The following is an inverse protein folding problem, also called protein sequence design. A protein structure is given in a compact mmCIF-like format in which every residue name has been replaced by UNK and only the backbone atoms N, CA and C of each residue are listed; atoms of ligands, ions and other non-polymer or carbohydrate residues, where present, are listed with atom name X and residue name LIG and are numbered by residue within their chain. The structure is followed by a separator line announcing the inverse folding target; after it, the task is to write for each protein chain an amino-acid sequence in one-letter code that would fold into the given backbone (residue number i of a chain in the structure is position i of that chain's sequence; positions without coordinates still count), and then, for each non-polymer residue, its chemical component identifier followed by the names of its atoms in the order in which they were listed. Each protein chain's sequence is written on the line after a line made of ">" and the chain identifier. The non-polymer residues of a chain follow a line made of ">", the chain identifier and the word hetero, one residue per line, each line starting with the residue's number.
data_IF_721541742029
#
_entry.id   IF_721541742029
#
_cell.length_a   1.000
_cell.length_b   1.000
_cell.length_c   1.000
_cell.angle_alpha   90.00
_cell.angle_beta   90.00
_cell.angle_gamma   90.00
#
_symmetry.space_group_name_H-M   'P 1'
#
loop_
_entity.id
_entity.type
_entity.pdbx_description
1 polymer ?
#
# COMPACT_ATOMS: atom_id res chain seq x y z
N UNK A 1 4.91 21.83 4.78
CA UNK A 1 6.08 22.59 4.73
C UNK A 1 5.03 24.20 5.00
N UNK A 2 4.38 24.81 4.59
CA UNK A 2 3.95 25.42 4.39
C UNK A 2 3.09 26.21 5.37
N UNK A 3 2.50 25.37 6.04
CA UNK A 3 1.80 24.96 7.38
C UNK A 3 2.84 25.51 8.65
N UNK A 4 3.88 24.73 8.47
CA UNK A 4 4.84 24.36 9.68
C UNK A 4 5.38 25.72 9.62
N UNK A 5 5.95 26.20 8.53
CA UNK A 5 6.95 27.79 8.85
C UNK A 5 5.97 28.94 9.10
N UNK A 6 4.33 28.56 9.08
CA UNK A 6 3.50 30.04 9.44
C UNK A 6 2.72 29.76 10.87
N UNK A 7 2.32 28.24 11.34
CA UNK A 7 1.72 28.46 12.77
C UNK A 7 2.28 27.04 13.02
N UNK A 8 2.97 26.38 12.86
CA UNK A 8 4.07 25.30 13.21
C UNK A 8 4.68 25.45 14.65
N UNK A 9 5.28 26.40 15.10
CA UNK A 9 5.86 27.11 16.03
C UNK A 9 4.96 27.19 17.22
N UNK A 10 3.45 27.51 17.21
CA UNK A 10 2.18 26.95 17.82
C UNK A 10 1.89 25.50 18.88
N UNK A 11 2.52 24.69 18.44
CA UNK A 11 2.14 23.35 18.66
C UNK A 11 3.52 22.43 18.73
N UNK A 12 3.29 21.71 19.46
CA UNK A 12 4.43 20.66 19.87
C UNK A 12 4.52 19.55 19.02
N UNK A 13 2.91 19.11 18.75
CA UNK A 13 2.64 18.22 17.58
C UNK A 13 1.46 18.59 16.20
N UNK A 14 1.86 17.79 15.35
CA UNK A 14 0.45 18.04 14.33
C UNK A 14 0.41 16.69 14.02
N UNK A 15 -1.31 16.39 13.53
CA UNK A 15 -1.62 15.95 12.79
C UNK A 15 -1.92 15.77 11.39
N UNK A 16 -1.52 14.92 10.53
CA UNK A 16 -1.43 14.56 8.89
C UNK A 16 -2.39 13.88 8.51
N UNK A 17 -3.43 14.61 7.76
CA UNK A 17 -4.84 13.45 7.18
C UNK A 17 -4.92 14.23 5.92
N UNK A 18 -5.29 13.27 4.57
CA UNK A 18 -5.90 13.51 3.77
C UNK A 18 -7.12 13.68 3.92
N UNK A 19 -8.10 14.54 2.36
CA UNK A 19 -9.47 14.78 2.77
C UNK A 19 -9.91 13.29 2.61
N UNK A 20 -9.61 12.57 2.09
CA UNK A 20 -10.30 11.03 2.23
C UNK A 20 -10.07 9.90 3.83
N UNK A 21 -8.93 10.45 4.70
CA UNK A 21 -8.84 10.17 5.72
C UNK A 21 -9.86 10.53 7.01
N UNK A 22 -10.25 9.73 7.87
CA UNK A 22 -10.89 9.78 9.07
C UNK A 22 -9.92 9.02 10.29
N UNK A 23 -10.03 9.84 11.19
CA UNK A 23 -9.64 9.30 12.67
C UNK A 23 -10.45 9.07 13.74
N UNK A 24 -11.08 8.46 14.46
CA UNK A 24 -11.09 8.87 15.92
C UNK A 24 -10.46 9.53 16.61
N UNK A 25 -11.53 10.40 17.68
CA UNK A 25 -10.96 10.93 19.23
C UNK A 25 -10.00 9.81 19.91
N UNK A 26 -10.77 9.13 20.47
CA UNK A 26 -9.57 8.34 20.88
C UNK A 26 -8.45 7.85 20.36
N UNK A 27 -8.42 7.03 19.20
CA UNK A 27 -6.96 6.69 18.86
C UNK A 27 -5.91 8.63 18.48
N UNK A 28 -6.56 9.62 18.37
CA UNK A 28 -6.12 10.52 18.13
C UNK A 28 -5.39 10.99 19.91
N UNK A 29 -6.21 10.98 21.03
CA UNK A 29 -5.79 11.13 22.49
C UNK A 29 -4.48 9.76 22.62
N UNK A 30 -4.59 8.75 22.22
CA UNK A 30 -3.53 7.73 22.36
C UNK A 30 -2.34 7.72 21.50
N UNK A 31 -2.17 8.67 20.75
CA UNK A 31 -1.02 8.80 19.82
C UNK A 31 -0.35 10.44 20.29
N UNK A 32 -1.63 11.30 20.79
CA UNK A 32 -0.60 12.71 21.69
C UNK A 32 0.30 12.01 22.72
N UNK A 33 -0.87 11.21 24.00
CA UNK A 33 -0.11 10.39 25.18
C UNK A 33 0.91 9.72 24.67
N UNK A 34 1.28 9.11 23.60
CA UNK A 34 2.20 8.15 23.29
C UNK A 34 4.00 8.92 22.92
N UNK A 35 3.55 10.27 22.18
CA UNK A 35 3.91 11.30 21.85
C UNK A 35 4.64 12.06 23.06
N UNK A 36 3.68 12.38 24.07
CA UNK A 36 4.40 12.68 25.29
C UNK A 36 5.23 12.05 25.95
N UNK A 37 4.84 10.78 26.02
CA UNK A 37 5.86 9.65 27.11
C UNK A 37 7.05 9.73 26.55
N UNK A 38 7.08 10.02 25.13
CA UNK A 38 8.11 9.21 24.64
C UNK A 38 9.21 10.92 23.54
N UNK A 39 9.51 11.70 24.51
CA UNK A 39 10.14 12.69 23.95
C UNK A 39 11.31 12.70 22.60
N UNK A 40 12.00 11.52 22.63
CA UNK A 40 12.47 11.24 21.35
C UNK A 40 12.10 10.74 20.02
N UNK A 41 10.39 10.40 20.76
CA UNK A 41 9.69 10.22 19.08
C UNK A 41 9.45 11.48 18.20
N UNK A 42 10.00 11.63 17.35
CA UNK A 42 9.77 12.20 15.42
C UNK A 42 8.17 12.04 15.27
N UNK A 43 7.75 10.56 14.87
CA UNK A 43 6.68 10.28 14.04
C UNK A 43 6.00 9.08 14.76
N UNK A 44 5.03 9.09 14.51
CA UNK A 44 4.00 7.30 14.62
C UNK A 44 3.13 7.47 13.38
N UNK A 45 3.39 6.91 12.76
CA UNK A 45 1.98 6.35 11.34
C UNK A 45 1.34 5.34 11.89
N UNK A 46 0.06 5.35 12.23
CA UNK A 46 -0.64 3.89 11.87
C UNK A 46 -1.03 3.68 11.14
N UNK A 47 -1.63 2.65 10.99
CA UNK A 47 -2.07 1.68 9.61
C UNK A 47 -3.61 1.75 9.26
N UNK A 48 -3.96 2.89 8.35
CA UNK A 48 -4.95 3.08 7.89
C UNK A 48 -5.90 1.66 8.04
N UNK A 49 -6.80 1.61 7.98
CA UNK A 49 -7.77 0.83 7.26
C UNK A 49 -9.16 1.14 6.05
N UNK A 50 -9.17 0.65 4.98
CA UNK A 50 -9.98 0.89 3.96
C UNK A 50 -11.71 1.15 4.81
N UNK A 51 -12.56 2.15 4.04
CA UNK A 51 -13.77 2.39 4.48
C UNK A 51 -14.62 2.73 2.90
N UNK A 52 -15.95 2.80 3.14
CA UNK A 52 -16.58 3.05 1.85
C UNK A 52 -16.61 2.54 1.00
N UNK A 53 -15.73 1.02 0.33
CA UNK A 53 -15.70 0.30 -0.40
C UNK A 53 -17.29 -0.83 -0.92
N UNK A 54 -17.27 -0.57 -2.63
CA UNK A 54 -18.80 -0.31 -2.63
C UNK A 54 -18.20 -1.20 -3.84
N UNK A 55 -17.20 -0.68 -4.51
CA UNK A 55 -17.09 -1.70 -6.26
C UNK A 55 -16.13 -3.21 -5.22
N UNK A 56 -16.34 -4.53 -6.37
CA UNK A 56 -15.65 -5.62 -5.95
C UNK A 56 -14.15 -4.91 -5.79
N UNK A 57 -13.31 -4.09 -6.63
CA UNK A 57 -12.44 -4.07 -6.67
C UNK A 57 -11.81 -3.18 -5.21
N UNK A 58 -12.37 -2.30 -4.52
CA UNK A 58 -12.24 -1.37 -3.58
C UNK A 58 -13.07 -2.46 -2.64
N UNK A 59 -14.03 -3.22 -2.86
CA UNK A 59 -14.28 -4.66 -1.51
C UNK A 59 -13.10 -5.36 -1.17
N UNK A 60 -12.32 -5.65 -2.37
CA UNK A 60 -11.52 -6.59 -2.25
C UNK A 60 -10.07 -6.71 -1.31
N UNK A 61 -9.83 -4.80 -1.73
CA UNK A 61 -8.51 -4.23 -1.19
C UNK A 61 -8.88 -3.87 0.37
N UNK A 62 -10.24 -3.70 0.79
CA UNK A 62 -10.83 -3.78 2.10
C UNK A 62 -10.93 -5.09 2.76
N UNK A 63 -11.16 -5.84 2.32
CA UNK A 63 -11.23 -7.05 2.59
C UNK A 63 -10.07 -7.56 3.37
N UNK A 64 -8.80 -7.54 2.36
CA UNK A 64 -7.49 -7.78 2.55
C UNK A 64 -6.35 -7.04 3.28
N UNK A 65 -6.47 -5.75 3.85
CA UNK A 65 -6.49 -4.46 4.36
C UNK A 65 -7.35 -4.83 6.12
N UNK A 66 -8.24 -5.08 5.57
CA UNK A 66 -9.06 -5.44 7.05
C UNK A 66 -8.54 -7.12 7.99
N UNK A 67 -8.24 -8.24 6.80
CA UNK A 67 -7.90 -9.40 7.34
C UNK A 67 -6.63 -9.89 7.73
N UNK A 68 -5.37 -8.92 6.98
CA UNK A 68 -3.86 -9.32 7.13
C UNK A 68 -3.35 -8.43 6.95
N UNK A 69 -3.61 -6.75 6.91
CA UNK A 69 -3.21 -5.65 6.88
C UNK A 69 -2.76 -5.17 8.13
N UNK A 70 -3.33 -5.84 9.52
CA UNK A 70 -2.70 -6.22 11.03
C UNK A 70 -1.27 -6.83 10.57
N UNK A 71 -1.19 -8.48 10.41
CA UNK A 71 -0.41 -8.69 10.54
C UNK A 71 0.57 -8.33 9.72
N UNK A 72 0.71 -7.82 8.23
CA UNK A 72 2.10 -7.17 7.56
C UNK A 72 2.25 -5.52 8.74
N UNK A 73 1.44 -5.35 9.08
CA UNK A 73 1.82 -3.78 10.22
C UNK A 73 2.60 -4.34 10.91
N UNK A 74 1.87 -5.18 11.76
CA UNK A 74 3.05 -5.73 12.91
C UNK A 74 4.27 -6.15 13.13
N UNK A 75 4.39 -6.90 11.98
CA UNK A 75 5.56 -7.24 11.15
C UNK A 75 7.12 -6.34 11.35
N UNK A 76 6.32 -5.07 9.94
CA UNK A 76 6.66 -4.18 9.90
C UNK A 76 7.11 -3.60 11.07
N UNK A 77 6.06 -2.85 11.62
CA UNK A 77 6.74 -2.15 13.08
C UNK A 77 7.73 -2.98 13.97
N UNK A 78 7.35 -4.26 13.99
CA UNK A 78 8.69 -5.61 14.64
C UNK A 78 9.97 -5.50 14.01
N UNK A 79 9.69 -5.54 12.86
CA UNK A 79 11.63 -5.54 11.68
C UNK A 79 12.20 -4.32 11.59
N UNK A 80 11.09 -3.04 11.37
CA UNK A 80 11.33 -0.89 11.51
C UNK A 80 11.71 -0.98 12.64
N UNK A 81 11.45 -1.30 13.95
CA UNK A 81 11.61 -0.73 15.31
C UNK A 81 11.21 0.71 14.80
N UNK A 82 12.31 1.46 15.50
CA UNK A 82 12.42 3.10 15.91
C UNK A 82 13.00 3.92 14.09
N UNK A 83 12.81 2.68 12.92
CA UNK A 83 13.32 3.23 11.99
C UNK A 83 12.03 2.98 11.01
N UNK A 84 11.08 3.13 11.39
CA UNK A 84 9.87 2.98 10.08
C UNK A 84 9.16 3.58 9.46
N UNK A 85 8.65 3.49 8.21
CA UNK A 85 7.78 3.86 7.27
C UNK A 85 7.19 5.15 7.74
N UNK A 86 6.59 6.33 7.05
CA UNK A 86 5.84 7.00 7.11
C UNK A 86 4.88 7.15 5.53
N UNK A 87 3.87 7.49 5.16
CA UNK A 87 2.64 7.05 3.93
C UNK A 87 1.92 8.82 3.66
N UNK A 88 2.75 9.73 4.78
CA UNK A 88 2.04 10.96 4.22
C UNK A 88 0.41 11.32 4.59
N UNK A 89 -0.19 10.54 5.56
CA UNK A 89 -1.51 10.80 6.51
C UNK A 89 -1.69 9.87 7.37
N UNK A 90 -2.62 10.15 8.49
CA UNK A 90 -2.94 9.33 9.49
C UNK A 90 -1.75 9.10 10.44
N UNK A 91 -1.27 9.99 10.44
CA UNK A 91 0.11 10.00 11.34
C UNK A 91 -0.24 11.32 12.21
N UNK A 92 0.37 11.42 13.29
CA UNK A 92 1.13 12.22 14.58
C UNK A 92 2.58 12.35 14.09
N UNK A 93 2.91 14.01 14.28
CA UNK A 93 4.12 14.39 13.78
C UNK A 93 4.96 15.41 15.36
N UNK A 94 5.70 15.21 15.44
CA UNK A 94 6.64 16.29 16.35
C UNK A 94 7.08 17.71 15.55
N UNK A 95 6.38 18.71 15.28
CA UNK A 95 6.27 19.63 14.88
C UNK A 95 8.26 20.42 14.82
N UNK A 96 8.70 20.54 15.61
CA UNK A 96 10.23 20.73 15.97
C UNK A 96 10.91 20.02 15.08
N UNK A 97 10.74 18.31 15.35
CA UNK A 97 11.60 17.73 14.14
C UNK A 97 11.21 17.66 12.56
N UNK A 98 9.97 17.63 12.58
CA UNK A 98 9.62 18.07 11.35
C UNK A 98 10.16 19.23 10.75
N UNK A 99 10.52 20.40 11.26
CA UNK A 99 10.78 21.70 11.08
C UNK A 99 12.36 21.25 10.64
N UNK A 100 12.97 20.84 11.95
CA UNK A 100 14.60 20.74 11.88
C UNK A 100 14.97 20.11 10.51
N UNK A 101 14.36 18.77 10.22
CA UNK A 101 14.85 17.85 9.29
C UNK A 101 14.51 17.39 7.78
N UNK A 102 12.64 17.89 7.94
CA UNK A 102 12.24 17.58 6.71
C UNK A 102 12.10 19.06 5.85
N UNK A 103 12.83 19.51 5.46
CA UNK A 103 13.64 20.60 4.83
C UNK A 103 13.78 19.69 2.74
N UNK A 104 12.79 19.30 2.17
CA UNK A 104 13.40 18.82 1.19
C UNK A 104 14.21 19.06 -0.01
N UNK A 105 15.15 19.01 -0.26
CA UNK A 105 15.52 19.45 -1.86
C UNK A 105 15.26 19.05 -3.05
N UNK A 106 15.13 20.13 -3.99
CA UNK A 106 15.09 19.43 -5.29
C UNK A 106 16.41 18.85 -5.96
N UNK A 107 15.90 17.83 -6.36
CA UNK A 107 16.89 16.96 -6.97
C UNK A 107 17.67 17.47 -8.52
N UNK A 108 18.49 17.32 -8.66
CA UNK A 108 19.39 17.81 -10.06
C UNK A 108 18.69 17.22 -11.13
N UNK A 109 18.79 17.74 -11.85
CA UNK A 109 18.28 17.37 -13.39
C UNK A 109 16.78 17.47 -14.14
N UNK A 110 16.95 16.43 -15.33
CA UNK A 110 15.11 16.65 -15.62
C UNK A 110 14.03 15.72 -15.26
N UNK A 111 12.84 15.75 -15.11
CA UNK A 111 12.06 14.83 -14.68
C UNK A 111 11.84 13.73 -15.67
N UNK A 112 11.62 13.04 -15.14
CA UNK A 112 11.41 12.34 -14.06
C UNK A 112 12.07 11.93 -12.90
N UNK A 113 13.28 12.08 -13.17
CA UNK A 113 14.19 11.66 -11.96
C UNK A 113 14.72 12.97 -11.02
N UNK A 114 14.12 14.03 -11.67
CA UNK A 114 15.24 15.01 -10.77
C UNK A 114 13.36 16.14 -10.89
N UNK A 115 13.76 17.21 -10.09
CA UNK A 115 12.73 18.22 -9.63
C UNK A 115 12.22 17.91 -8.26
N UNK A 116 10.82 18.03 -7.57
CA UNK A 116 10.64 17.97 -6.87
C UNK A 116 10.45 16.27 -6.20
N UNK A 117 10.81 15.91 -5.01
CA UNK A 117 10.48 14.86 -4.75
C UNK A 117 9.05 14.13 -4.53
N UNK A 118 8.59 13.35 -5.41
CA UNK A 118 6.69 12.73 -5.10
C UNK A 118 6.32 11.89 -3.66
N UNK A 119 7.41 11.08 -3.68
CA UNK A 119 7.06 10.19 -2.91
C UNK A 119 8.18 10.70 -1.36
N UNK A 120 7.48 11.92 -1.55
CA UNK A 120 8.45 12.46 -0.56
C UNK A 120 8.41 12.20 2.01
N UNK A 121 7.69 11.31 1.84
CA UNK A 121 7.12 10.94 3.19
C UNK A 121 7.89 9.98 3.47
N UNK A 122 8.60 9.09 2.72
CA UNK A 122 9.74 7.77 2.81
C UNK A 122 11.09 9.02 3.24
N UNK A 123 10.90 9.47 2.92
CA UNK A 123 12.63 10.63 2.58
C UNK A 123 12.11 11.38 3.79
N UNK A 124 11.08 12.17 4.26
CA UNK A 124 10.96 12.36 5.66
C UNK A 124 11.37 12.19 6.79
N UNK A 125 10.59 10.59 6.58
CA UNK A 125 11.08 9.52 7.44
C UNK A 125 12.69 9.49 7.68
N UNK A 126 12.79 9.03 6.82
CA UNK A 126 14.77 9.07 6.72
C UNK A 126 15.47 10.04 7.45
N UNK A 127 15.11 11.11 6.72
CA UNK A 127 15.43 12.59 7.20
C UNK A 127 15.42 12.81 8.85
N UNK A 128 14.06 12.87 9.46
CA UNK A 128 14.18 12.21 11.01
C UNK A 128 14.95 11.40 11.99
N UNK A 129 14.94 10.07 10.93
CA UNK A 129 15.82 8.79 11.67
C UNK A 129 17.18 9.71 11.72
N UNK A 130 18.00 10.28 10.56
CA UNK A 130 19.21 10.49 10.29
C UNK A 130 19.69 11.68 11.23
N UNK A 131 18.37 12.59 11.91
CA UNK A 131 18.69 13.38 12.88
C UNK A 131 18.51 12.65 14.70
N UNK A 132 18.12 11.50 14.19
CA UNK A 132 18.50 10.80 15.99
C UNK A 132 17.14 10.56 16.16
N UNK A 133 16.01 11.02 15.66
CA UNK A 133 14.56 11.27 16.05
C UNK A 133 14.14 9.50 15.83
N UNK A 134 13.45 9.29 16.77
CA UNK A 134 13.01 7.38 16.38
C UNK A 134 11.24 8.10 15.67
N UNK A 135 10.94 6.86 14.64
CA UNK A 135 9.73 6.81 13.29
C UNK A 135 9.17 5.72 13.82
N UNK A 136 7.89 5.13 14.56
CA UNK A 136 7.33 4.18 14.39
C UNK A 136 6.02 3.92 13.64
N UNK A 137 6.01 2.77 13.03
CA UNK A 137 4.42 2.34 12.16
C UNK A 137 3.88 1.54 13.41
N UNK A 138 2.52 1.34 13.71
CA UNK A 138 2.01 0.96 14.97
C UNK A 138 0.70 -0.03 14.27
N UNK A 139 0.71 -1.10 14.33
CA UNK A 139 -0.39 -1.80 13.99
C UNK A 139 -1.75 -1.70 15.33
N UNK A 140 -1.08 -1.00 16.66
CA UNK A 140 -2.07 -1.56 17.84
C UNK A 140 -3.18 -0.67 18.07
N UNK A 141 -3.09 0.45 16.99
CA UNK A 141 -4.46 1.37 16.97
C UNK A 141 -5.33 1.17 16.23
N UNK A 142 -6.71 0.68 16.52
CA UNK A 142 -8.06 0.61 15.35
C UNK A 142 -8.47 2.65 15.62
N UNK A 143 -9.37 2.69 14.70
CA UNK A 143 -9.66 3.96 14.51
C UNK A 143 -9.23 5.03 13.68
N UNK A 144 -8.83 4.60 12.57
CA UNK A 144 -7.82 5.18 11.43
C UNK A 144 -8.04 4.56 10.31
N UNK A 145 -8.67 5.43 9.83
CA UNK A 145 -9.44 5.06 8.01
C UNK A 145 -8.82 5.94 7.18
N UNK A 146 -9.16 5.24 5.39
CA UNK A 146 -8.67 5.99 4.49
C UNK A 146 -10.11 5.36 3.44
N UNK A 147 -10.14 5.96 2.70
CA UNK A 147 -10.94 5.57 1.03
C UNK A 147 -10.17 5.04 0.26
N UNK A 148 -10.62 3.90 -0.97
CA UNK A 148 -9.79 3.44 -1.84
C UNK A 148 -10.15 3.71 -3.28
N UNK A 149 -9.14 3.79 -4.12
CA UNK A 149 -9.84 3.64 -5.37
C UNK A 149 -10.79 3.31 -5.70
N UNK A 150 -11.99 3.50 -6.36
CA UNK A 150 -13.29 2.50 -6.89
C UNK A 150 -12.90 1.47 -7.77
N UNK A 151 -11.98 2.35 -9.06
CA UNK A 151 -11.76 0.93 -9.75
C UNK A 151 -10.48 0.74 -10.08
N UNK A 152 -9.68 -0.09 -10.95
CA UNK A 152 -8.46 -0.77 -11.15
C UNK A 152 -7.72 -0.02 -11.59
N UNK A 153 -8.31 0.75 -13.14
CA UNK A 153 -7.86 1.67 -13.62
C UNK A 153 -7.44 3.33 -12.40
N UNK A 154 -8.30 3.35 -11.66
CA UNK A 154 -7.58 4.96 -10.91
C UNK A 154 -6.89 4.69 -10.19
N UNK A 155 -6.95 3.01 -9.38
CA UNK A 155 -5.50 2.19 -8.18
C UNK A 155 -4.54 2.44 -9.62
N UNK A 156 -4.47 2.22 -10.59
CA UNK A 156 -3.07 1.72 -11.29
C UNK A 156 -2.52 3.34 -11.96
N UNK A 157 -3.33 4.43 -12.01
CA UNK A 157 -3.44 5.67 -12.23
C UNK A 157 -2.54 6.88 -10.89
N UNK A 158 -3.46 6.58 -10.15
CA UNK A 158 -2.43 6.52 -8.38
C UNK A 158 -1.32 6.21 -7.98
N UNK A 159 -0.96 4.57 -8.65
CA UNK A 159 0.38 3.99 -8.02
C UNK A 159 1.24 4.29 -9.04
N UNK A 160 1.47 4.43 -10.49
CA UNK A 160 2.22 5.16 -10.93
C UNK A 160 2.90 6.50 -10.43
N UNK A 161 2.60 7.52 -10.09
CA UNK A 161 2.93 8.67 -9.59
C UNK A 161 3.54 8.11 -8.37
N UNK A 162 3.49 7.33 -7.30
CA UNK A 162 4.21 6.39 -6.39
C UNK A 162 5.30 5.97 -7.10
N UNK A 163 4.96 4.83 -7.85
CA UNK A 163 6.42 4.04 -8.92
C UNK A 163 7.28 5.49 -9.13
N UNK A 164 6.74 6.22 -9.46
CA UNK A 164 7.95 7.68 -10.15
C UNK A 164 8.75 8.64 -8.73
N UNK A 165 8.04 8.17 -7.82
CA UNK A 165 8.84 9.01 -6.30
C UNK A 165 9.20 7.83 -5.88
N UNK A 166 9.35 6.38 -6.19
CA UNK A 166 10.01 5.45 -5.54
C UNK A 166 11.23 5.44 -6.49
N UNK A 167 11.35 5.58 -7.67
CA UNK A 167 12.37 5.82 -8.70
C UNK A 167 13.54 6.77 -8.49
N UNK A 168 12.42 7.51 -8.10
CA UNK A 168 13.52 8.85 -7.45
C UNK A 168 14.69 8.93 -6.25
N UNK A 169 14.33 7.55 -5.39
CA UNK A 169 14.52 7.47 -4.27
C UNK A 169 16.16 6.04 -4.61
N UNK A 170 15.91 6.05 -5.86
CA UNK A 170 17.65 5.36 -6.25
C UNK A 170 18.64 6.44 -6.11
N UNK A 171 18.42 7.58 -6.17
CA UNK A 171 19.58 8.19 -6.38
C UNK A 171 19.76 9.39 -5.12
N UNK A 172 18.79 8.56 -3.94
CA UNK A 172 18.83 9.14 -2.69
C UNK A 172 19.53 8.11 -1.64
N UNK A 173 19.69 7.18 -2.12
CA UNK A 173 20.20 5.30 -1.19
C UNK A 173 21.18 5.92 -0.83
N UNK A 174 22.25 6.64 -1.68
CA UNK A 174 23.90 7.14 -1.18
C UNK A 174 23.65 8.24 -0.46
N UNK A 175 22.63 8.43 -0.50
CA UNK A 175 22.71 9.87 0.55
C UNK A 175 23.41 9.53 2.16
N UNK A 176 24.53 10.48 2.68
CA UNK A 176 25.20 10.28 4.05
C UNK A 176 24.22 10.37 5.69
N UNK A 177 24.92 9.66 6.05
CA UNK A 177 24.44 10.01 7.72
C UNK A 177 22.35 8.85 7.28
N UNK A 178 22.21 8.19 6.51
CA UNK A 178 20.89 7.87 6.32
C UNK A 178 21.51 6.28 7.18
N UNK A 179 20.42 5.41 7.81
CA UNK A 179 20.87 4.43 8.37
C UNK A 179 20.64 3.51 7.27
N UNK A 180 20.78 2.42 7.67
CA UNK A 180 21.21 0.97 6.41
C UNK A 180 19.46 0.41 6.27
N UNK A 181 18.73 0.63 7.41
CA UNK A 181 17.45 0.39 7.28
C UNK A 181 16.59 1.16 6.51
N UNK A 182 16.73 2.46 6.77
CA UNK A 182 16.06 3.68 5.67
C UNK A 182 16.54 3.37 4.03
N UNK A 183 17.59 3.13 3.91
CA UNK A 183 18.19 2.70 2.32
C UNK A 183 17.28 1.73 1.96
N UNK A 184 17.36 0.39 2.78
CA UNK A 184 16.64 -0.52 2.77
C UNK A 184 14.92 -0.75 2.63
N UNK A 185 14.72 0.45 3.15
CA UNK A 185 13.11 0.70 2.92
C UNK A 185 13.08 1.09 1.51
N UNK A 186 13.94 2.81 1.30
CA UNK A 186 14.07 3.32 -0.51
C UNK A 186 14.38 2.08 -1.40
N UNK A 187 15.37 1.16 -1.03
CA UNK A 187 15.60 0.00 -1.83
C UNK A 187 13.94 -0.74 -1.74
N UNK A 188 13.44 -1.09 -1.33
CA UNK A 188 12.18 -2.01 -1.47
C UNK A 188 11.11 -1.35 -2.01
N UNK A 189 11.17 0.13 -2.08
CA UNK A 189 9.38 0.60 -2.56
C UNK A 189 10.35 0.76 -3.79
N UNK A 190 11.78 0.76 -4.38
CA UNK A 190 11.67 0.57 -5.91
C UNK A 190 11.76 -0.95 -6.33
N UNK A 191 11.81 -2.36 -5.72
CA UNK A 191 11.70 -3.19 -5.68
C UNK A 191 10.08 -3.56 -5.50
N UNK A 192 9.69 -3.21 -4.72
CA UNK A 192 7.97 -3.12 -5.25
C UNK A 192 7.54 -3.06 -6.62
N UNK A 193 7.93 -2.10 -7.43
CA UNK A 193 7.27 -2.16 -9.15
C UNK A 193 8.27 -2.83 -9.66
N UNK A 194 9.78 -2.52 -9.18
CA UNK A 194 10.77 -3.70 -10.74
C UNK A 194 10.59 -4.93 -9.99
N UNK A 195 9.81 -5.37 -9.47
CA UNK A 195 9.61 -6.84 -9.26
C UNK A 195 8.41 -7.14 -11.07
N UNK A 196 7.54 -6.27 -11.19
CA UNK A 196 6.85 -6.23 -12.17
C UNK A 196 7.32 -6.55 -13.70
N UNK A 197 8.30 -5.83 -14.26
CA UNK A 197 9.16 -6.08 -15.64
C UNK A 197 10.44 -7.27 -15.36
N UNK A 198 10.24 -7.70 -14.52
CA UNK A 198 11.79 -8.61 -13.47
C UNK A 198 10.10 -9.75 -14.24
N UNK A 199 9.35 -10.17 -13.58
CA UNK A 199 8.64 -10.83 -13.26
C UNK A 199 7.96 -11.15 -14.81
N UNK A 200 7.99 -10.41 -15.64
CA UNK A 200 6.82 -10.35 -17.70
C UNK A 200 8.29 -10.97 -18.02
N UNK A 201 9.58 -10.77 -18.03
CA UNK A 201 10.34 -11.08 -18.00
C UNK A 201 10.76 -12.81 -18.10
N UNK A 202 10.41 -12.25 -17.08
CA UNK A 202 11.07 -14.35 -16.02
C UNK A 202 9.69 -15.10 -16.98
N UNK A 203 8.80 -14.86 -17.33
CA UNK A 203 7.67 -15.23 -17.59
C UNK A 203 7.78 -15.28 -19.58
N UNK A 204 8.40 -14.52 -20.21
CA UNK A 204 8.84 -14.50 -21.57
C UNK A 204 9.95 -15.50 -21.66
N UNK A 205 11.15 -15.29 -21.09
CA UNK A 205 12.47 -16.41 -20.96
C UNK A 205 11.63 -17.73 -20.75
N UNK A 206 10.77 -18.28 -19.52
CA UNK A 206 10.23 -19.00 -19.35
C UNK A 206 9.59 -20.05 -20.42
N UNK A 207 8.18 -19.27 -21.33
CA UNK A 207 7.82 -19.69 -22.57
C UNK A 207 8.45 -19.78 -23.47
N UNK A 208 9.99 -18.97 -24.00
CA UNK A 208 10.84 -18.97 -25.16
C UNK A 208 11.59 -19.70 -24.60
N UNK A 209 12.08 -20.51 -23.49
CA UNK A 209 12.92 -21.90 -23.10
C UNK A 209 12.26 -23.32 -23.48
N UNK A 210 10.49 -23.15 -22.88
CA UNK A 210 9.53 -24.14 -23.32
C UNK A 210 8.83 -24.19 -24.63
N UNK A 211 9.27 -23.15 -25.86
CA UNK A 211 9.29 -23.43 -27.16
C UNK A 211 10.44 -24.91 -27.55
N UNK A 212 11.24 -24.83 -27.02
CA UNK A 212 12.15 -25.80 -27.38
C UNK A 212 12.28 -27.22 -26.98
N UNK A 213 11.72 -27.47 -25.62
CA UNK A 213 11.80 -28.18 -25.01
C UNK A 213 10.46 -29.01 -24.49
N UNK A 214 10.38 -30.60 -24.19
CA UNK A 214 8.78 -31.18 -23.85
C UNK A 214 8.60 -30.44 -22.89
N UNK A 215 7.12 -30.57 -22.56
CA UNK A 215 7.02 -30.45 -21.41
C UNK A 215 7.25 -31.40 -19.92
N UNK A 216 8.21 -31.21 -19.46
CA UNK A 216 7.98 -32.38 -18.22
C UNK A 216 7.29 -32.29 -17.26
N UNK A 217 6.01 -33.28 -17.15
CA UNK A 217 5.16 -33.30 -16.27
C UNK A 217 5.42 -33.78 -14.93
N UNK A 218 6.33 -34.12 -14.72
CA UNK A 218 6.88 -34.48 -13.46
C UNK A 218 7.89 -33.73 -12.71
N UNK A 219 8.00 -32.23 -13.34
CA UNK A 219 8.27 -30.98 -12.89
C UNK A 219 7.14 -30.54 -12.12
N UNK A 220 6.21 -31.12 -12.45
CA UNK A 220 5.16 -30.18 -11.89
C UNK A 220 4.71 -30.53 -10.48
N UNK A 221 4.97 -31.76 -9.94
CA UNK A 221 4.74 -32.48 -8.82
C UNK A 221 6.20 -31.82 -7.88
N UNK A 222 7.25 -31.46 -8.31
CA UNK A 222 8.70 -30.68 -7.60
C UNK A 222 8.45 -30.94 -6.29
N UNK A 223 7.25 -30.05 -5.69
CA UNK A 223 7.11 -29.49 -4.39
C UNK A 223 6.84 -31.17 -3.52
N UNK A 224 6.44 -32.03 -3.96
CA UNK A 224 5.81 -33.46 -3.70
C UNK A 224 7.29 -34.24 -3.76
N UNK A 225 8.00 -33.67 -4.65
CA UNK A 225 9.70 -34.25 -4.67
C UNK A 225 10.94 -34.62 -3.31
N UNK A 226 10.91 -35.56 -2.81
CA UNK A 226 12.09 -35.21 -1.51
C UNK A 226 13.13 -34.68 -1.28
N UNK A 227 13.88 -34.51 -3.09
CA UNK A 227 14.69 -34.00 -3.41
C UNK A 227 14.39 -32.09 -3.76
N UNK A 228 14.83 -31.40 -2.83
CA UNK A 228 14.32 -30.12 -3.28
C UNK A 228 15.81 -29.17 -3.97
N UNK A 229 15.47 -29.44 -5.11
CA UNK A 229 16.45 -27.92 -6.09
C UNK A 229 16.75 -26.91 -5.25
N UNK A 230 17.38 -26.02 -5.41
CA UNK A 230 17.70 -24.66 -5.25
C UNK A 230 15.97 -23.63 -5.78
N UNK A 231 16.06 -24.35 -6.49
CA UNK A 231 15.37 -23.55 -7.68
C UNK A 231 13.62 -23.80 -7.09
N UNK A 232 13.23 -25.05 -6.67
CA UNK A 232 12.08 -25.43 -6.16
C UNK A 232 11.91 -25.15 -4.41
N UNK A 233 13.01 -24.65 -3.92
CA UNK A 233 13.14 -24.01 -2.58
C UNK A 233 12.31 -22.62 -2.88
N UNK A 234 13.31 -22.14 -3.65
CA UNK A 234 12.52 -20.56 -4.05
C UNK A 234 11.02 -20.73 -4.28
N UNK A 235 10.82 -21.11 -5.17
CA UNK A 235 9.37 -21.04 -5.56
C UNK A 235 8.45 -21.96 -4.48
N UNK A 236 9.09 -22.72 -3.45
CA UNK A 236 8.29 -23.24 -2.48
C UNK A 236 8.05 -21.62 -1.15
N UNK A 237 9.31 -21.44 -1.03
CA UNK A 237 9.36 -19.68 -0.50
C UNK A 237 8.79 -18.91 -0.92
N UNK A 238 8.42 -18.57 -2.27
CA UNK A 238 8.16 -17.41 -2.38
C UNK A 238 6.75 -17.78 -2.71
N UNK A 239 5.73 -19.36 -2.87
CA UNK A 239 4.68 -19.27 -2.18
C UNK A 239 4.25 -18.92 -1.12
N UNK A 240 5.17 -19.59 0.05
CA UNK A 240 4.99 -19.56 1.55
C UNK A 240 4.81 -17.66 1.60
N UNK A 241 5.87 -16.82 1.12
CA UNK A 241 5.62 -15.02 1.24
C UNK A 241 4.77 -14.60 0.64
N UNK A 242 3.96 -15.00 -0.65
CA UNK A 242 2.89 -14.46 -1.08
C UNK A 242 1.70 -14.53 -0.40
N UNK A 243 1.57 -16.07 0.02
CA UNK A 243 0.12 -16.67 0.63
C UNK A 243 0.35 -16.39 2.23
N UNK A 244 1.26 -16.86 2.57
CA UNK A 244 1.36 -17.02 3.90
C UNK A 244 0.47 -15.73 4.81
N UNK A 245 0.84 -14.59 4.94
CA UNK A 245 0.26 -13.70 5.56
C UNK A 245 -1.20 -13.46 5.32
N UNK A 246 -1.80 -13.97 4.47
CA UNK A 246 -3.36 -14.22 4.35
C UNK A 246 -3.51 -15.40 5.15
N UNK A 247 -3.39 -16.25 5.22
CA UNK A 247 -3.60 -17.48 6.08
C UNK A 247 -3.29 -17.07 7.74
N UNK A 248 -2.23 -16.35 7.89
CA UNK A 248 -1.90 -15.73 9.14
C UNK A 248 -2.76 -15.24 9.84
N UNK A 249 -3.13 -13.74 9.25
CA UNK A 249 -4.71 -13.22 9.15
C UNK A 249 -5.69 -14.01 8.95
N UNK A 250 -5.75 -14.61 8.54
CA UNK A 250 -7.28 -15.49 8.98
C UNK A 250 -7.08 -16.40 9.99
N UNK A 251 -5.99 -16.66 10.27
CA UNK A 251 -5.72 -17.74 11.62
C UNK A 251 -6.06 -16.70 13.10
N UNK A 252 -5.38 -15.29 12.78
CA UNK A 252 -5.39 -14.25 13.76
C UNK A 252 -7.13 -14.20 14.16
N UNK A 253 -8.07 -13.95 12.96
CA UNK A 253 -9.43 -13.66 13.19
C UNK A 253 -10.46 -14.20 13.52
N UNK A 254 -10.06 -15.79 13.22
CA UNK A 254 -10.01 -17.35 13.68
C UNK A 254 -10.04 -17.41 15.11
N UNK A 255 -9.11 -16.61 15.86
CA UNK A 255 -8.51 -16.75 16.83
C UNK A 255 -9.01 -16.47 18.43
N UNK A 256 -9.88 -14.72 17.23
CA UNK A 256 -10.87 -13.71 18.45
C UNK A 256 -12.31 -14.00 18.03
N UNK A 257 -12.88 -14.66 18.96
CA UNK A 257 -14.50 -14.68 18.71
C UNK A 257 -14.84 -13.20 18.37
N UNK A 258 -14.82 -12.37 19.35
CA UNK A 258 -15.20 -11.07 18.95
C UNK A 258 -15.34 -10.34 17.13
N UNK A 259 -13.95 -10.97 16.38
CA UNK A 259 -13.57 -10.43 14.94
C UNK A 259 -14.25 -11.50 13.99
N UNK A 260 -14.19 -12.94 14.52
CA UNK A 260 -14.87 -14.30 13.94
C UNK A 260 -16.06 -13.64 13.74
N UNK A 261 -17.00 -13.16 15.02
CA UNK A 261 -18.58 -12.65 14.68
C UNK A 261 -18.72 -11.38 13.52
N UNK A 262 -17.86 -10.64 14.03
CA UNK A 262 -17.88 -9.43 13.15
C UNK A 262 -17.50 -9.82 11.48
N UNK A 263 -16.43 -10.45 10.98
CA UNK A 263 -16.10 -11.21 9.82
C UNK A 263 -17.01 -12.07 9.25
N UNK A 264 -18.56 -12.13 10.41
CA UNK A 264 -19.65 -13.14 9.39
C UNK A 264 -19.45 -14.64 9.72
N UNK A 265 -18.61 -14.94 10.21
CA UNK A 265 -17.96 -16.17 11.30
C UNK A 265 -17.03 -17.03 9.84
N UNK A 266 -16.73 -18.51 10.93
CA UNK A 266 -15.82 -18.98 9.55
C UNK A 266 -16.17 -19.09 7.75
N UNK A 267 -17.27 -19.60 7.79
CA UNK A 267 -17.85 -19.73 6.17
C UNK A 267 -17.72 -18.42 5.42
N UNK A 268 -17.83 -17.08 5.97
CA UNK A 268 -17.56 -15.88 5.40
C UNK A 268 -16.15 -15.88 5.17
N UNK A 269 -15.42 -15.88 6.35
CA UNK A 269 -14.18 -15.57 6.32
C UNK A 269 -13.20 -16.88 5.13
N UNK A 270 -13.46 -18.36 5.18
CA UNK A 270 -13.12 -18.71 4.10
C UNK A 270 -13.92 -18.65 2.62
N UNK A 271 -14.98 -17.95 2.38
CA UNK A 271 -15.47 -17.55 0.79
C UNK A 271 -14.53 -16.34 0.65
N UNK A 272 -14.50 -15.46 1.59
CA UNK A 272 -14.13 -14.43 1.42
C UNK A 272 -12.20 -14.24 1.12
N UNK A 273 -11.82 -15.13 1.61
CA UNK A 273 -10.57 -15.47 1.18
C UNK A 273 -10.41 -15.87 0.01
N UNK A 274 -10.95 -17.13 -0.26
CA UNK A 274 -11.33 -17.55 -1.62
C UNK A 274 -11.54 -16.65 -2.54
N UNK A 275 -12.23 -16.13 -2.28
CA UNK A 275 -12.56 -15.00 -3.49
C UNK A 275 -11.83 -13.29 -3.62
N UNK A 276 -10.69 -13.15 -2.51
CA UNK A 276 -9.59 -12.92 -2.86
C UNK A 276 -8.03 -13.06 -3.01
N UNK A 277 -8.30 -14.29 -3.29
CA UNK A 277 -7.25 -15.19 -3.60
C UNK A 277 -7.08 -14.87 -5.21
N UNK A 278 -8.53 -15.90 -5.69
CA UNK A 278 -8.90 -15.99 -6.86
C UNK A 278 -8.78 -14.02 -7.51
N UNK A 279 -9.45 -13.24 -7.10
CA UNK A 279 -9.46 -11.98 -7.94
C UNK A 279 -8.17 -11.53 -7.49
N UNK A 280 -7.10 -11.55 -6.36
CA UNK A 280 -5.56 -10.62 -6.57
C UNK A 280 -4.97 -11.83 -7.93
N UNK A 281 -4.85 -12.92 -8.15
CA UNK A 281 -4.43 -14.12 -9.05
C UNK A 281 -5.25 -12.91 -10.24
N UNK A 282 -6.12 -13.03 -10.48
CA UNK A 282 -6.70 -12.11 -11.90
C UNK A 282 -6.10 -10.61 -11.92
N UNK A 283 -5.76 -9.94 -11.07
CA UNK A 283 -5.32 -8.84 -10.65
C UNK A 283 -3.82 -8.50 -11.11
N UNK A 284 -3.24 -9.52 -10.60
CA UNK A 284 -1.46 -9.38 -10.79
C UNK A 284 -0.94 -9.99 -12.20
N UNK A 285 -1.37 -10.39 -13.38
CA UNK A 285 -1.10 -9.80 -14.62
C UNK A 285 -1.32 -8.50 -15.17
N UNK A 286 -2.27 -8.36 -14.95
CA UNK A 286 -2.57 -6.78 -15.04
C UNK A 286 -2.39 -5.71 -14.65
N UNK A 287 -1.64 -5.87 -13.60
CA UNK A 287 -0.74 -4.86 -12.51
C UNK A 287 0.70 -4.64 -13.28
N UNK A 288 1.03 -6.00 -13.28
CA UNK A 288 2.28 -6.60 -14.31
C UNK A 288 2.39 -5.35 -15.63
N UNK A 289 1.76 -5.67 -16.51
CA UNK A 289 1.52 -4.85 -17.36
C UNK A 289 1.84 -3.58 -17.31
N UNK A 290 0.89 -3.09 -15.88
CA UNK A 290 1.00 -1.55 -15.84
C UNK A 290 1.95 -0.85 -15.83
N UNK A 291 2.42 -1.65 -14.67
CA UNK A 291 4.04 -1.07 -13.61
C UNK A 291 4.81 -1.72 -15.08
N UNK A 292 5.01 -2.44 -15.47
CA UNK A 292 5.90 -2.37 -16.50
C UNK A 292 6.11 -1.72 -17.72
N UNK A 293 4.68 -1.05 -17.88
CA UNK A 293 4.36 0.31 -19.18
C UNK A 293 5.32 1.09 -18.34
N UNK A 294 4.47 1.62 -16.99
CA UNK A 294 4.56 2.75 -16.21
C UNK A 294 6.65 2.75 -16.12
N UNK A 295 7.20 1.41 -15.53
CA UNK A 295 8.93 1.57 -15.58
C UNK A 295 9.40 2.00 -17.06
N UNK A 296 8.82 1.82 -18.64
CA UNK A 296 9.13 1.89 -19.61
C UNK A 296 9.13 3.53 -20.13
N UNK A 297 7.93 3.92 -19.49
CA UNK A 297 7.40 5.20 -20.06
C UNK A 297 8.50 6.27 -18.56
N UNK A 298 8.49 6.25 -17.70
CA UNK A 298 9.47 6.40 -16.76
C UNK A 298 11.16 6.54 -17.07
N UNK A 299 11.90 5.26 -17.38
CA UNK A 299 12.86 5.53 -18.06
C UNK A 299 13.14 6.05 -19.37
N UNK A 300 11.77 6.65 -20.22
CA UNK A 300 11.99 6.83 -21.33
C UNK A 300 11.89 8.62 -21.41
N UNK A 301 12.00 9.05 -20.03
CA UNK A 301 11.60 10.59 -19.70
C UNK A 301 10.33 11.18 -19.76
N UNK A 302 8.77 9.52 -19.62
CA UNK A 302 7.72 10.78 -19.60
C UNK A 302 7.87 11.18 -18.16
N UNK A 303 7.09 12.48 -17.69
CA UNK A 303 6.52 12.14 -16.35
C UNK A 303 5.21 11.83 -16.35
N UNK A 304 4.70 11.26 -15.06
CA UNK A 304 3.56 10.77 -14.51
C UNK A 304 2.41 11.80 -14.27
N UNK A 305 2.65 13.12 -14.21
CA UNK A 305 2.02 14.33 -13.31
C UNK A 305 1.27 14.40 -12.57
N UNK A 306 -0.11 14.72 -12.01
CA UNK A 306 -1.06 15.25 -11.27
C UNK A 306 -2.29 15.30 -12.53
N UNK A 307 -3.30 13.95 -11.84
CA UNK A 307 -4.30 13.89 -12.99
C UNK A 307 -5.52 14.01 -11.58
N UNK A 308 -6.60 14.57 -11.89
CA UNK A 308 -8.10 14.49 -11.20
C UNK A 308 -8.45 13.41 -10.32
N UNK A 309 -8.13 12.36 -9.35
CA UNK A 309 -9.43 11.76 -9.21
C UNK A 309 -10.66 11.73 -9.39
N UNK A 310 -10.96 10.89 -9.79
CA UNK A 310 -12.14 10.43 -9.94
C UNK A 310 -12.89 9.66 -8.82
N UNK A 311 -14.12 10.38 -7.68
CA UNK A 311 -14.43 10.33 -6.76
C UNK A 311 -15.70 9.09 -6.60
N UNK A 312 -16.77 9.71 -7.80
CA UNK A 312 -18.00 9.10 -7.63
C UNK A 312 -18.29 8.43 -9.12
N UNK A 313 -17.77 8.23 -10.01
CA UNK A 313 -18.20 7.48 -11.02
C UNK A 313 -18.81 5.64 -10.93
N UNK A 314 -20.13 6.03 -11.39
CA UNK A 314 -21.06 4.87 -11.05
C UNK A 314 -20.38 3.13 -12.21
N UNK A 315 -19.09 3.02 -11.76
CA UNK A 315 -18.50 2.37 -12.63
C UNK A 315 -17.79 2.96 -14.06
N UNK A 316 -16.74 2.05 -14.77
CA UNK A 316 -15.82 2.44 -16.06
C UNK A 316 -16.86 2.18 -17.41
N UNK A 317 -17.00 3.21 -17.95
CA UNK A 317 -17.72 2.62 -19.70
C UNK A 317 -16.57 1.62 -20.27
N UNK A 318 -17.33 1.23 -21.11
CA UNK A 318 -16.61 0.11 -21.82
C UNK A 318 -15.68 0.97 -22.50
N UNK A 319 -15.84 1.64 -24.01
CA UNK A 319 -14.97 2.54 -24.30
C UNK A 319 -14.24 3.17 -23.47
N UNK A 320 -13.90 3.37 -22.40
CA UNK A 320 -12.41 3.68 -21.38
C UNK A 320 -12.36 3.11 -20.83
N UNK A 321 -12.57 1.94 -20.64
CA UNK A 321 -11.89 0.72 -20.16
C UNK A 321 -11.02 -0.15 -21.55
N UNK A 322 -11.70 -0.04 -22.80
CA UNK A 322 -10.60 -0.73 -23.63
C UNK A 322 -9.71 0.09 -23.92
N UNK A 323 -9.79 1.72 -24.05
CA UNK A 323 -8.86 2.69 -24.08
C UNK A 323 -7.54 2.20 -23.29
N UNK A 324 -8.12 2.62 -21.60
CA UNK A 324 -7.07 2.39 -20.23
C UNK A 324 -6.14 0.61 -20.59
N UNK A 325 -6.99 -0.31 -20.39
CA UNK A 325 -6.43 -1.85 -20.75
C UNK A 325 -5.85 -2.01 -22.06
N UNK A 326 -5.91 -1.55 -23.27
CA UNK A 326 -5.15 -1.75 -24.32
C UNK A 326 -3.74 -2.55 -24.14
N UNK A 327 -3.63 -2.26 -23.55
CA UNK A 327 -1.54 -2.46 -23.36
C UNK A 327 -1.76 -3.67 -22.74
N UNK A 328 -2.01 -4.23 -21.75
CA UNK A 328 -2.44 -5.47 -20.93
C UNK A 328 -3.27 -6.46 -22.22
N UNK A 329 -4.04 -6.01 -22.40
CA UNK A 329 -5.20 -6.82 -23.87
C UNK A 329 -3.57 -7.04 -25.18
N UNK A 330 -2.95 -6.26 -25.40
CA UNK A 330 -2.26 -6.95 -26.40
C UNK A 330 -1.24 -7.55 -25.82
N UNK A 331 -0.55 -7.43 -24.84
CA UNK A 331 0.49 -8.43 -23.91
C UNK A 331 -0.33 -10.02 -24.00
N UNK A 332 -1.96 -9.68 -23.39
CA UNK A 332 -2.33 -10.96 -23.34
C UNK A 332 -2.27 -11.50 -25.19
N UNK A 333 -2.96 -11.16 -26.18
CA UNK A 333 -2.31 -11.32 -27.76
C UNK A 333 -0.64 -12.03 -27.94
N UNK A 334 0.00 -11.02 -27.34
CA UNK A 334 1.47 -11.47 -27.72
C UNK A 334 1.73 -13.07 -27.04
N UNK A 335 1.21 -13.06 -25.79
CA UNK A 335 1.61 -14.66 -25.27
C UNK A 335 0.38 -15.29 -25.79
N UNK A 336 -0.54 -15.18 -26.62
CA UNK A 336 -1.16 -16.45 -27.14
C UNK A 336 -0.55 -16.67 -28.70
N UNK A 337 -0.38 -15.90 -28.91
CA UNK A 337 0.64 -16.33 -30.59
C UNK A 337 1.48 -17.58 -30.21
N UNK A 338 2.32 -17.73 -29.59
CA UNK A 338 3.24 -18.66 -29.43
C UNK A 338 2.72 -19.98 -28.68
N UNK A 339 1.70 -19.85 -27.65
CA UNK A 339 0.60 -20.93 -27.66
C UNK A 339 -0.11 -21.47 -28.44
N UNK A 340 -0.03 -20.94 -29.89
CA UNK A 340 -1.02 -21.39 -30.65
C UNK A 340 -0.46 -22.29 -31.26
N UNK A 341 0.87 -22.10 -31.42
CA UNK A 341 1.78 -23.17 -31.49
C UNK A 341 2.10 -24.58 -31.06
N UNK A 342 2.01 -23.90 -29.68
CA UNK A 342 2.44 -24.81 -28.46
C UNK A 342 1.51 -24.99 -27.28
N UNK A 343 -0.20 -25.60 -28.11
CA UNK A 343 -1.38 -25.84 -27.24
C UNK A 343 -0.85 -26.13 -25.72
N UNK A 344 -0.01 -27.29 -25.58
CA UNK A 344 0.22 -28.09 -24.20
C UNK A 344 0.33 -27.12 -23.10
N UNK A 345 1.26 -26.11 -23.17
CA UNK A 345 1.47 -25.00 -22.50
C UNK A 345 0.09 -23.57 -22.17
N UNK A 346 -1.10 -23.98 -22.97
CA UNK A 346 -2.01 -22.90 -22.38
C UNK A 346 -2.86 -23.54 -21.11
N UNK A 347 -3.01 -24.56 -21.22
CA UNK A 347 -3.37 -24.77 -19.05
C UNK A 347 -2.39 -23.72 -18.35
N UNK A 348 -1.38 -24.03 -18.71
CA UNK A 348 -0.36 -23.30 -17.20
C UNK A 348 -0.28 -22.19 -17.62
N UNK A 349 -0.49 -21.37 -18.80
CA UNK A 349 -0.34 -20.06 -19.09
C UNK A 349 -1.93 -19.26 -18.56
N UNK A 350 -2.72 -19.94 -18.79
CA UNK A 350 -4.26 -19.38 -18.94
C UNK A 350 -4.30 -18.64 -17.44
N UNK A 351 -4.01 -18.91 -16.63
CA UNK A 351 -4.05 -17.99 -15.39
C UNK A 351 -3.51 -16.43 -15.50
N UNK A 352 -2.61 -16.53 -16.73
CA UNK A 352 -1.81 -14.99 -16.80
C UNK A 352 -2.67 -14.73 -17.88
N UNK A 353 -2.50 -15.27 -19.20
CA UNK A 353 -3.21 -14.80 -20.44
C UNK A 353 -4.33 -14.30 -20.03
N UNK A 354 -5.53 -15.48 -19.49
CA UNK A 354 -7.16 -15.27 -19.64
C UNK A 354 -7.45 -13.75 -18.93
N UNK A 355 -6.77 -13.16 -17.55
CA UNK A 355 -6.80 -12.01 -16.86
C UNK A 355 -6.53 -10.77 -18.28
N UNK A 356 -5.20 -10.75 -18.68
CA UNK A 356 -4.61 -9.84 -19.98
C UNK A 356 -5.58 -9.61 -20.92
N UNK A 357 -6.48 -10.80 -21.98
CA UNK A 357 -7.01 -11.01 -22.62
C UNK A 357 -8.08 -10.26 -22.24
N UNK A 358 -9.34 -10.45 -20.75
CA UNK A 358 -10.57 -10.08 -20.33
C UNK A 358 -10.03 -8.48 -19.67
N UNK A 359 -8.89 -7.92 -19.42
CA UNK A 359 -8.50 -6.80 -18.70
C UNK A 359 -9.72 -5.77 -18.89
N UNK A 360 -10.24 -5.24 -19.59
CA UNK A 360 -11.17 -4.87 -20.05
C UNK A 360 -12.43 -4.80 -19.43
N UNK A 361 -13.25 -6.10 -20.06
CA UNK A 361 -14.17 -6.97 -19.08
C UNK A 361 -14.08 -6.82 -17.67
N UNK A 362 -12.72 -7.44 -17.33
CA UNK A 362 -12.44 -7.57 -15.52
C UNK A 362 -12.18 -5.99 -15.07
N UNK A 363 -12.25 -5.38 -15.67
CA UNK A 363 -12.33 -3.63 -15.11
C UNK A 363 -13.44 -3.15 -14.85
N UNK A 364 -14.07 -3.03 -16.21
CA UNK A 364 -15.57 -2.87 -16.41
C UNK A 364 -16.40 -3.68 -14.81
N UNK A 365 -16.48 -4.84 -15.02
CA UNK A 365 -16.92 -5.59 -14.12
C UNK A 365 -16.97 -5.18 -12.66
N UNK A 366 -15.33 -4.86 -12.55
CA UNK A 366 -15.50 -4.70 -10.66
C UNK A 366 -15.45 -3.40 -10.31
N UNK A 367 -15.31 -2.63 -11.43
CA UNK A 367 -15.69 -1.03 -11.15
C UNK A 367 -17.07 -0.68 -10.76
N UNK A 368 -18.16 -1.52 -10.79
CA UNK A 368 -19.45 -1.33 -10.92
C UNK A 368 -20.53 -1.62 -9.49
N UNK A 369 -20.43 -0.53 -8.95
CA UNK A 369 -21.34 -0.89 -7.30
C UNK A 369 -22.39 -2.36 -7.29
N UNK A 370 -22.98 -1.76 -8.43
CA UNK A 370 -24.50 -3.05 -8.39
C UNK A 370 -23.76 -4.58 -8.33
N UNK A 371 -22.39 -4.88 -8.91
CA UNK A 371 -21.28 -6.19 -8.68
C UNK A 371 -20.65 -6.31 -7.34
N UNK A 372 -20.35 -5.37 -6.76
CA UNK A 372 -19.85 -5.43 -5.36
C UNK A 372 -20.64 -5.71 -4.18
N UNK A 373 -22.21 -5.22 -4.33
CA UNK A 373 -23.15 -5.11 -3.64
C UNK A 373 -23.75 -6.19 -3.74
N UNK A 374 -24.34 -7.02 -4.90
CA UNK A 374 -24.86 -8.25 -5.18
C UNK A 374 -23.23 -9.44 -4.30
N UNK A 375 -22.32 -9.29 -4.59
CA UNK A 375 -21.26 -9.79 -4.17
C UNK A 375 -21.33 -9.95 -2.52
N UNK A 376 -21.25 -8.80 -1.57
CA UNK A 376 -21.86 -8.66 -0.23
C UNK A 376 -23.18 -9.26 -0.03
N UNK A 377 -23.58 -9.23 -0.72
CA UNK A 377 -25.36 -9.45 -0.63
C UNK A 377 -25.33 -11.49 0.10
N UNK A 378 -24.24 -11.66 -1.20
CA UNK A 378 -23.76 -13.41 -0.92
C UNK A 378 -22.93 -13.98 0.56
N UNK A 379 -22.56 -12.89 0.47
CA UNK A 379 -21.82 -13.08 1.95
C UNK A 379 -20.19 -13.01 1.73
N UNK A 380 -19.87 -12.80 0.41
CA UNK A 380 -18.47 -12.33 0.05
C UNK A 380 -17.93 -11.29 0.67
N UNK A 381 -16.51 -11.34 1.09
CA UNK A 381 -15.44 -10.45 1.07
C UNK A 381 -16.48 -9.61 2.20
N UNK A 382 -16.77 -10.56 3.51
CA UNK A 382 -17.80 -9.66 4.88
C UNK A 382 -16.91 -8.88 5.24
N UNK A 383 -16.38 -7.72 6.19
CA UNK A 383 -15.81 -7.05 6.85
C UNK A 383 -16.44 -6.63 8.22
N UNK A 384 -15.70 -6.77 9.48
CA UNK A 384 -17.06 -5.57 10.38
C UNK A 384 -16.98 -4.30 10.36
N UNK A 385 -18.51 -4.31 10.55
CA UNK A 385 -19.21 -2.90 10.31
C UNK A 385 -18.19 -2.27 11.18
N UNK A 386 -18.06 -0.98 10.96
CA UNK A 386 -16.96 0.11 11.73
C UNK A 386 -18.38 1.08 12.17
N UNK A 387 -18.52 0.68 13.86
CA UNK A 387 -19.34 1.19 14.46
C UNK A 387 -18.54 2.65 15.03
N UNK A 388 -19.34 3.68 14.43
CA UNK A 388 -18.82 5.11 14.37
C UNK A 388 -18.61 5.94 13.27
N UNK A 389 -18.39 5.32 11.70
CA UNK A 389 -18.39 5.76 10.12
C UNK A 389 -20.01 6.01 9.44
N UNK A 390 -20.67 7.07 10.29
CA UNK A 390 -22.12 7.40 9.95
C UNK A 390 -21.11 8.34 9.01
N UNK A 391 -20.92 8.32 7.72
CA UNK A 391 -21.46 9.34 6.60
C UNK A 391 -22.80 9.48 6.63
N UNK A 392 -23.58 10.77 7.60
CA UNK A 392 -24.66 11.22 7.53
C UNK A 392 -24.30 12.60 7.10
N UNK A 393 -24.66 13.23 5.74
CA UNK A 393 -24.69 14.62 5.57
C UNK A 393 -25.67 15.25 5.59
N UNK A 394 -25.95 15.28 7.29
CA UNK A 394 -26.82 15.79 7.95
C UNK A 394 -26.66 15.66 9.56
N UNK A 395 -26.37 16.61 10.18
CA UNK A 395 -26.37 17.12 11.73
C UNK A 395 -25.30 18.18 12.13
N UNK A 396 -25.49 19.34 11.68
CA UNK A 396 -25.13 20.32 12.48
C UNK A 396 -25.79 20.26 13.64
N UNK A 397 -26.12 19.84 14.44
CA UNK A 397 -26.76 20.08 15.89
C UNK A 397 -25.98 19.61 16.99
N UNK A 398 -25.26 20.76 17.86
CA UNK A 398 -24.70 19.99 19.29
C UNK A 398 -26.10 19.66 20.01
N UNK A 399 -25.96 18.88 21.20
CA UNK A 399 -26.09 19.77 22.34
C UNK A 399 -25.05 19.22 23.45
N UNK A 400 -24.62 20.67 24.01
CA UNK A 400 -23.40 20.24 24.96
C UNK A 400 -23.33 19.36 26.28
N UNK A 401 -22.85 18.70 26.97
CA UNK A 401 -23.09 18.00 28.42
C UNK A 401 -21.57 18.42 28.74
N UNK A 402 -20.84 19.09 30.25
CA UNK A 402 -20.16 19.77 30.70
C UNK A 402 -19.00 18.57 31.32
N UNK A 403 -17.79 18.06 30.53
CA UNK A 403 -16.40 17.70 31.67
C UNK A 403 -16.25 18.50 32.12
N UNK A 404 -16.11 18.46 33.68
CA UNK A 404 -15.51 18.97 34.72
C UNK A 404 -14.02 18.98 34.40
N UNK A 405 -13.50 20.52 33.99
CA UNK A 405 -11.70 20.53 34.35
C UNK A 405 -11.33 20.24 35.92
N UNK A 406 -10.35 18.97 35.95
CA UNK A 406 -9.93 18.69 37.01
C UNK A 406 -8.71 19.67 36.75
N UNK A 407 -8.73 20.80 37.41
CA UNK A 407 -6.94 21.85 36.98
C UNK A 407 -6.41 20.86 38.42
N UNK A 408 -4.97 21.51 38.40
CA UNK A 408 -4.29 21.58 38.90
C UNK A 408 -2.60 20.63 38.94
N UNK A 409 -1.97 21.14 38.30
CA UNK A 409 -0.23 20.66 38.18
C UNK A 409 0.88 21.19 37.98
N UNK A 410 1.37 22.09 37.61
CA UNK A 410 2.60 22.67 37.03
C UNK A 410 3.57 21.97 37.02
N UNK A 411 3.67 21.57 36.18
CA UNK A 411 5.46 20.75 35.94
C UNK A 411 6.67 21.62 35.26
N UNK A 412 7.41 21.74 35.80
CA UNK A 412 8.71 22.99 35.39
C UNK A 412 9.67 22.41 34.60
N UNK A 413 10.06 23.20 33.59
CA UNK A 413 10.31 22.99 32.28
C UNK A 413 11.99 21.94 32.19
N UNK A 414 12.23 20.70 32.04
CA UNK A 414 13.21 20.08 32.07
C UNK A 414 14.40 20.54 30.91
N UNK A 415 15.01 20.66 31.64
CA UNK A 415 16.00 21.36 30.50
C UNK A 415 16.72 20.52 29.78
N UNK A 416 16.53 20.96 27.87
CA UNK A 416 16.85 20.39 27.01
C UNK A 416 18.56 20.28 26.62
N UNK A 417 18.99 19.05 26.20
CA UNK A 417 20.28 19.34 25.82
C UNK A 417 20.76 19.98 24.59
N UNK A 418 21.77 20.72 24.72
CA UNK A 418 22.04 21.95 24.00
C UNK A 418 22.44 21.64 22.24
N UNK A 419 21.27 21.39 21.45
CA UNK A 419 21.75 21.46 19.93
C UNK A 419 22.61 22.35 19.56
N UNK A 420 23.33 21.63 18.67
CA UNK A 420 24.41 22.02 17.72
C UNK A 420 23.73 22.98 16.62
N UNK A 421 23.70 23.61 15.41
CA UNK A 421 22.58 24.12 14.57
C UNK A 421 23.00 22.94 13.67
N UNK A 422 22.28 22.31 12.87
CA UNK A 422 22.78 21.33 11.51
C UNK A 422 22.22 22.53 10.35
N UNK A 423 23.75 23.01 9.91
CA UNK A 423 23.30 23.33 8.45
C UNK A 423 23.16 22.78 7.36
N UNK A 424 21.78 23.56 6.46
CA UNK A 424 21.03 23.29 5.55
C UNK A 424 21.59 21.65 4.84
N UNK A 425 21.45 20.21 4.18
CA UNK A 425 21.93 19.22 3.91
C UNK A 425 21.98 19.30 2.31
N UNK A 426 23.52 19.23 2.79
CA UNK A 426 23.88 18.80 1.42
C UNK A 426 23.72 17.03 1.25
N UNK A 427 22.92 17.22 -0.05
CA UNK A 427 22.91 15.76 -0.33
C UNK A 427 23.88 15.56 -1.43
#
# INVERSE_FOLDING_TARGET
>A
AEWVRRFGGAYENMIVLDADSTMAGETLLRMVDAMERNPGVGLIQTAPVIIKARTIFARVSQYSVRLYGRVAAAGLAYWTGSESSYWGHNAIIRTRAFAACCGLPHLKGRKPFGGHIMSHDVVEAALMRRAGWAVHVTASLDGSWEETPPSITDFIRRDHRWFQGNLQHLGLITAKGLSPMSRLQLLMGCMAYLSSPLWLASLMTGLFIQMFYPVDWSSFFYILNPQFTPFMLASFLSGILLIGPKFMGAALVLSRPAELRAFGGRRAIARGMAAEIALSAILAPILMVANTKAFLQIVSGHDTGWSTQQREADGLAWSDAFRAMRWQMIAGVGFMVPLCVRPDLATWFAPIVLPLLLAAPISVWTSRVRSGDALAKKGFLVTPVQDGVSVSPAVLHTPRSPLRAVAGGVLAPVAAPAMVPARAPEL
#
